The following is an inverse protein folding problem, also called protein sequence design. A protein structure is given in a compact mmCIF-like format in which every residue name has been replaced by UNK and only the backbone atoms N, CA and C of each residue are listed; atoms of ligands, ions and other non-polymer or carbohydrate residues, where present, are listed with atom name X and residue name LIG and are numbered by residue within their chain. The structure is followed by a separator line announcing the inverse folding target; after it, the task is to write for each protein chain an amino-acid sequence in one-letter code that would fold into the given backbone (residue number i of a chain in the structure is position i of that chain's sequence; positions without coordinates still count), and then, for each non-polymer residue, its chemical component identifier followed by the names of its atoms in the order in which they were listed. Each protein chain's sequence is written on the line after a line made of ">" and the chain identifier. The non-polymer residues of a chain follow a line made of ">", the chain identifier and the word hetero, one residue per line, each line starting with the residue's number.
data_IF_350637138842
#
_entry.id   IF_350637138842
#
_cell.length_a   1.000
_cell.length_b   1.000
_cell.length_c   1.000
_cell.angle_alpha   90.00
_cell.angle_beta   90.00
_cell.angle_gamma   90.00
#
_symmetry.space_group_name_H-M   'P 1'
#
loop_
_entity.id
_entity.type
_entity.pdbx_description
1 polymer ?
#
# COMPACT_ATOMS: atom_id res chain seq x y z
N UNK A 1 -12.14 6.50 -78.42
CA UNK A 1 -11.91 5.65 -78.86
C UNK A 1 -11.00 5.18 -78.27
N UNK A 2 -10.65 3.87 -77.29
CA UNK A 2 -9.85 2.79 -77.05
C UNK A 2 -8.61 3.41 -75.79
N UNK A 3 -8.60 3.06 -74.48
CA UNK A 3 -8.28 1.89 -74.10
C UNK A 3 -8.60 1.96 -72.34
N UNK A 4 -8.66 1.35 -72.03
CA UNK A 4 -8.51 0.28 -70.69
C UNK A 4 -7.26 0.60 -70.48
N UNK A 5 -6.52 0.39 -68.75
CA UNK A 5 -6.88 -0.41 -67.96
C UNK A 5 -7.25 -0.62 -66.60
N UNK A 6 -7.56 -1.86 -66.72
CA UNK A 6 -8.41 -2.18 -64.70
C UNK A 6 -7.42 -3.02 -64.15
N UNK A 7 -7.54 -2.78 -62.74
CA UNK A 7 -7.11 -3.85 -62.03
C UNK A 7 -6.87 -3.31 -60.31
N UNK A 8 -7.04 -3.82 -59.21
CA UNK A 8 -7.99 -4.47 -58.71
C UNK A 8 -8.09 -4.50 -57.61
N UNK A 9 -8.59 -4.97 -56.61
CA UNK A 9 -8.64 -5.23 -54.92
C UNK A 9 -9.46 -4.27 -54.10
N UNK A 10 -10.84 -4.97 -54.08
CA UNK A 10 -11.78 -5.24 -53.31
C UNK A 10 -10.91 -5.19 -51.37
N UNK A 11 -11.23 -4.83 -50.88
CA UNK A 11 -11.20 -4.95 -49.62
C UNK A 11 -12.70 -4.91 -49.03
N UNK A 12 -12.84 -6.13 -48.98
CA UNK A 12 -14.30 -6.66 -48.13
C UNK A 12 -13.76 -6.66 -46.76
N UNK A 13 -15.54 -5.94 -46.06
CA UNK A 13 -15.71 -6.55 -44.67
C UNK A 13 -14.75 -6.94 -43.71
N UNK A 14 -14.74 -6.40 -42.40
CA UNK A 14 -15.48 -7.13 -41.35
C UNK A 14 -15.41 -5.58 -39.85
N UNK A 15 -16.71 -5.66 -40.02
CA UNK A 15 -16.93 -4.90 -38.59
C UNK A 15 -17.98 -5.57 -37.95
N UNK A 16 -17.37 -6.41 -37.10
CA UNK A 16 -18.31 -6.92 -36.10
C UNK A 16 -17.88 -7.23 -34.61
N UNK A 17 -18.58 -6.56 -34.07
CA UNK A 17 -19.02 -6.75 -32.65
C UNK A 17 -17.91 -6.59 -31.66
N UNK A 18 -18.36 -5.72 -30.93
CA UNK A 18 -17.78 -5.09 -29.23
C UNK A 18 -18.72 -3.89 -29.02
N UNK A 19 -19.51 -4.98 -28.70
CA UNK A 19 -20.81 -4.40 -27.39
C UNK A 19 -20.82 -5.51 -26.25
N UNK A 20 -20.76 -5.16 -25.24
CA UNK A 20 -20.97 -6.08 -23.92
C UNK A 20 -19.72 -6.90 -23.18
N UNK A 21 -18.79 -5.96 -22.82
CA UNK A 21 -18.55 -5.82 -21.69
C UNK A 21 -18.19 -5.06 -20.29
N UNK A 22 -19.61 -4.36 -19.88
CA UNK A 22 -19.30 -3.84 -18.74
C UNK A 22 -19.37 -4.69 -17.78
N UNK A 23 -18.57 -5.13 -16.75
CA UNK A 23 -18.74 -5.51 -15.78
C UNK A 23 -16.84 -5.75 -15.26
N UNK A 24 -16.57 -5.00 -14.39
CA UNK A 24 -15.18 -4.74 -13.62
C UNK A 24 -15.69 -5.92 -12.06
N UNK A 25 -16.19 -7.38 -12.14
CA UNK A 25 -15.59 -8.02 -11.40
C UNK A 25 -14.33 -9.00 -11.95
N UNK A 26 -12.65 -9.14 -11.44
CA UNK A 26 -11.90 -9.62 -12.17
C UNK A 26 -12.69 -10.96 -11.68
N UNK A 27 -13.21 -12.16 -12.61
CA UNK A 27 -12.95 -13.82 -11.98
C UNK A 27 -11.38 -13.83 -11.90
N UNK A 28 -10.97 -13.19 -10.60
CA UNK A 28 -9.62 -13.46 -10.36
C UNK A 28 -9.61 -15.43 -9.89
N UNK A 29 -9.45 -15.84 -11.11
CA UNK A 29 -9.18 -17.42 -11.01
C UNK A 29 -8.37 -17.95 -9.61
N UNK A 30 -9.11 -18.80 -8.58
CA UNK A 30 -9.07 -18.89 -6.99
C UNK A 30 -7.35 -19.06 -7.79
N UNK A 31 -6.54 -18.73 -6.82
CA UNK A 31 -5.00 -19.13 -7.15
C UNK A 31 -5.05 -19.67 -5.71
N UNK A 32 -4.89 -20.87 -5.58
CA UNK A 32 -4.88 -21.73 -4.44
C UNK A 32 -3.11 -21.57 -4.02
N UNK A 33 -3.23 -20.48 -2.99
CA UNK A 33 -1.93 -20.11 -2.84
C UNK A 33 -1.55 -21.05 -1.76
N UNK A 34 -0.10 -21.62 -1.67
CA UNK A 34 0.37 -22.25 -0.25
C UNK A 34 0.46 -21.25 1.10
N UNK A 35 -0.38 -21.45 2.30
CA UNK A 35 -0.34 -20.98 3.10
C UNK A 35 0.92 -21.17 4.13
N UNK A 36 1.63 -19.84 4.10
CA UNK A 36 2.78 -20.32 5.17
C UNK A 36 2.53 -20.08 6.75
N UNK A 37 3.84 -20.89 7.22
CA UNK A 37 3.74 -20.60 8.54
C UNK A 37 4.51 -19.60 9.03
N UNK A 38 3.86 -18.32 9.42
CA UNK A 38 4.65 -17.17 9.80
C UNK A 38 5.70 -17.33 10.20
N UNK A 39 6.00 -18.27 11.97
CA UNK A 39 7.48 -18.16 11.96
C UNK A 39 8.02 -19.05 11.70
N UNK A 40 7.88 -20.01 10.72
CA UNK A 40 8.67 -20.83 10.18
C UNK A 40 8.94 -20.30 8.62
N UNK A 41 8.35 -19.10 8.66
CA UNK A 41 8.68 -18.42 6.98
C UNK A 41 9.83 -17.48 6.53
N UNK A 42 10.77 -17.97 5.94
CA UNK A 42 11.86 -17.18 5.57
C UNK A 42 11.36 -16.32 4.31
N UNK A 43 11.86 -15.03 4.27
CA UNK A 43 11.01 -14.40 2.94
C UNK A 43 12.38 -12.99 2.78
N UNK A 44 12.05 -12.63 1.77
CA UNK A 44 12.95 -11.39 0.96
C UNK A 44 12.00 -10.37 0.44
N UNK A 45 12.64 -9.06 0.93
CA UNK A 45 12.47 -7.63 0.52
C UNK A 45 13.11 -7.23 -0.09
N UNK A 46 11.95 -7.24 -1.65
CA UNK A 46 13.08 -7.06 -2.57
C UNK A 46 13.04 -5.01 -2.76
N UNK A 47 13.75 -4.38 -3.08
CA UNK A 47 14.70 -3.30 -3.16
C UNK A 47 13.96 -2.94 -4.46
N UNK A 48 13.61 -1.82 -4.46
CA UNK A 48 13.60 -0.75 -5.93
C UNK A 48 14.58 -0.65 -6.33
N UNK A 49 15.28 -0.25 -7.33
CA UNK A 49 16.73 0.76 -7.19
C UNK A 49 16.62 2.23 -6.94
N UNK A 50 17.63 2.07 -6.81
CA UNK A 50 17.59 3.40 -5.62
C UNK A 50 16.90 4.99 -6.28
N UNK A 51 15.59 4.97 -5.17
CA UNK A 51 14.98 5.86 -5.41
C UNK A 51 14.18 6.74 -4.41
N UNK A 52 14.12 7.70 -4.20
CA UNK A 52 13.19 8.29 -2.87
C UNK A 52 12.41 7.58 -2.65
N UNK A 53 11.89 8.16 -1.67
CA UNK A 53 10.36 7.27 -0.73
C UNK A 53 9.62 8.69 -1.44
N UNK A 54 8.22 7.77 -1.64
CA UNK A 54 7.07 8.81 -1.86
C UNK A 54 6.63 9.33 -1.23
N UNK A 55 6.70 10.77 -1.00
CA UNK A 55 5.22 11.57 0.23
C UNK A 55 4.80 12.80 -0.37
N UNK A 56 3.33 12.85 -0.48
CA UNK A 56 2.48 13.69 -0.73
C UNK A 56 1.85 14.01 0.37
N UNK A 57 1.37 14.95 0.26
CA UNK A 57 0.03 16.16 1.08
C UNK A 57 -1.04 15.28 1.22
N UNK A 58 -2.07 15.04 2.52
CA UNK A 58 -3.38 14.51 2.16
C UNK A 58 -3.81 15.35 1.61
N UNK A 59 -5.08 14.96 0.58
CA UNK A 59 -5.86 16.07 -0.13
C UNK A 59 -7.04 16.80 0.63
N UNK A 60 -7.56 17.32 1.45
CA UNK A 60 -8.82 18.04 2.16
C UNK A 60 -10.01 17.85 0.96
N UNK A 61 -11.04 16.71 1.17
CA UNK A 61 -12.24 16.49 0.48
C UNK A 61 -12.94 16.60 0.94
N UNK A 62 -13.66 17.51 1.77
CA UNK A 62 -14.44 17.89 2.15
C UNK A 62 -15.13 19.17 1.17
N UNK A 63 -14.22 19.94 1.07
CA UNK A 63 -14.58 20.50 -0.11
C UNK A 63 -14.78 20.46 -1.79
N UNK A 64 -14.33 19.05 -2.11
CA UNK A 64 -14.05 18.35 -3.31
C UNK A 64 -15.10 17.43 -4.07
N UNK A 65 -15.69 16.89 -3.45
CA UNK A 65 -16.71 15.94 -3.82
C UNK A 65 -16.07 14.55 -4.49
N UNK A 66 -14.67 14.66 -4.86
CA UNK A 66 -14.01 13.52 -5.61
C UNK A 66 -13.64 12.33 -4.74
N UNK A 67 -14.17 10.80 -5.05
CA UNK A 67 -14.25 9.66 -4.69
C UNK A 67 -12.42 9.68 -4.51
N UNK A 68 -11.77 8.55 -3.91
CA UNK A 68 -10.25 8.87 -3.22
C UNK A 68 -10.22 7.71 -4.12
N UNK A 69 -10.35 7.55 -5.15
CA UNK A 69 -9.60 6.37 -6.39
C UNK A 69 -7.93 6.54 -6.43
N UNK A 70 -7.51 5.42 -5.02
CA UNK A 70 -5.81 5.53 -4.88
C UNK A 70 -4.97 6.30 -6.30
N UNK A 71 -4.56 7.47 -6.22
CA UNK A 71 -3.84 7.60 -7.29
C UNK A 71 -2.56 7.08 -7.08
N UNK A 72 -2.52 6.14 -7.64
CA UNK A 72 -1.30 5.16 -8.01
C UNK A 72 -0.21 6.61 -8.47
N UNK A 73 0.27 7.23 -7.91
CA UNK A 73 1.08 8.58 -8.25
C UNK A 73 2.18 8.24 -9.72
N UNK A 74 2.22 8.46 -10.64
CA UNK A 74 2.75 8.20 -11.89
C UNK A 74 3.97 8.83 -11.45
N UNK A 75 4.64 8.95 -10.13
CA UNK A 75 5.86 9.20 -10.69
C UNK A 75 7.13 8.84 -11.10
N UNK A 76 7.47 9.59 -12.47
CA UNK A 76 8.38 8.46 -13.51
C UNK A 76 9.57 7.84 -13.25
N UNK A 77 9.58 7.62 -12.07
CA UNK A 77 10.67 6.42 -11.91
C UNK A 77 10.13 4.77 -12.17
N UNK A 78 11.15 4.57 -13.29
CA UNK A 78 11.02 2.94 -13.87
C UNK A 78 11.60 2.22 -12.89
N UNK A 79 11.51 2.34 -11.57
CA UNK A 79 12.26 1.36 -10.68
C UNK A 79 11.45 0.06 -10.01
N UNK A 80 9.98 0.25 -10.55
CA UNK A 80 8.93 -0.97 -10.30
C UNK A 80 8.11 -1.14 -11.41
N UNK A 81 9.10 -0.67 -12.47
CA UNK A 81 8.30 -1.17 -13.85
C UNK A 81 8.52 -2.35 -14.44
N UNK A 82 9.23 -3.24 -14.04
CA UNK A 82 9.31 -5.05 -14.34
C UNK A 82 7.97 -5.56 -12.97
N UNK A 83 8.14 -5.86 -11.95
CA UNK A 83 7.64 -6.07 -11.05
C UNK A 83 6.28 -6.07 -10.36
N UNK A 84 6.09 -4.43 -10.83
CA UNK A 84 4.11 -4.11 -10.60
C UNK A 84 3.87 -3.64 -11.85
N UNK A 85 4.98 -3.22 -12.54
CA UNK A 85 4.50 -3.23 -14.45
C UNK A 85 3.65 -3.76 -14.88
N UNK A 86 3.71 -5.23 -14.92
CA UNK A 86 3.08 -6.69 -14.91
C UNK A 86 1.51 -6.26 -14.34
N UNK A 87 1.90 -6.26 -13.27
CA UNK A 87 0.64 -6.44 -12.09
C UNK A 87 -0.51 -5.10 -12.36
N UNK A 88 -0.19 -4.23 -13.07
CA UNK A 88 -0.65 -2.79 -12.72
C UNK A 88 -1.56 -2.63 -14.27
N UNK A 89 -1.18 -3.02 -15.13
CA UNK A 89 -1.70 -3.01 -16.48
C UNK A 89 -3.05 -2.70 -16.34
N UNK A 90 -3.91 -2.78 -15.37
CA UNK A 90 -5.38 -2.31 -15.49
C UNK A 90 -6.08 -1.26 -15.33
N UNK A 91 -4.88 -0.16 -15.11
CA UNK A 91 -4.83 1.45 -14.31
C UNK A 91 -5.28 2.44 -15.62
N UNK A 92 -5.24 2.09 -16.79
CA UNK A 92 -5.07 3.39 -17.57
C UNK A 92 -6.60 3.40 -18.52
N UNK A 93 -7.25 3.51 -17.93
CA UNK A 93 -8.70 4.62 -18.42
C UNK A 93 -8.97 5.56 -17.26
N UNK A 94 -8.70 6.30 -17.40
CA UNK A 94 -9.07 8.07 -16.36
C UNK A 94 -9.39 9.45 -17.11
N UNK A 95 -10.48 9.50 -17.78
CA UNK A 95 -10.59 11.05 -18.37
C UNK A 95 -9.20 12.04 -18.02
N UNK A 96 -8.10 12.33 -18.75
CA UNK A 96 -7.86 13.51 -18.83
C UNK A 96 -7.89 14.38 -17.90
N UNK A 97 -9.19 15.33 -18.14
CA UNK A 97 -9.60 16.40 -17.12
C UNK A 97 -9.74 16.08 -15.52
N UNK A 98 -10.08 14.70 -15.13
CA UNK A 98 -10.20 14.52 -13.68
C UNK A 98 -8.86 14.27 -13.45
N UNK A 99 -8.06 13.98 -14.18
CA UNK A 99 -6.47 13.82 -13.84
C UNK A 99 -6.13 14.66 -13.37
N UNK A 100 -6.03 16.41 -14.50
CA UNK A 100 -5.83 17.24 -14.26
C UNK A 100 -5.97 17.57 -12.92
N UNK A 101 -7.15 18.02 -12.58
CA UNK A 101 -7.84 18.46 -11.61
C UNK A 101 -7.43 17.87 -9.90
N UNK A 102 -7.36 16.53 -10.43
CA UNK A 102 -6.63 15.71 -9.04
C UNK A 102 -5.27 15.66 -8.74
N UNK A 103 -4.35 16.27 -10.11
CA UNK A 103 -2.57 16.51 -9.80
C UNK A 103 -2.86 18.34 -9.04
N UNK A 104 -3.77 18.59 -9.95
CA UNK A 104 -3.99 20.17 -8.89
C UNK A 104 -4.02 19.79 -7.83
N UNK A 105 -4.93 19.77 -7.03
CA UNK A 105 -5.51 19.34 -5.70
C UNK A 105 -4.33 19.12 -4.94
N UNK A 106 -4.00 17.80 -5.77
CA UNK A 106 -2.62 17.16 -4.87
C UNK A 106 -1.15 17.92 -4.85
N UNK A 107 -0.70 18.81 -5.97
CA UNK A 107 0.29 20.14 -5.62
C UNK A 107 0.01 21.19 -4.70
N UNK A 108 -1.73 21.26 -4.79
CA UNK A 108 -2.04 22.25 -3.29
C UNK A 108 -1.69 21.87 -2.33
N UNK A 109 -2.30 20.20 -1.96
CA UNK A 109 -2.12 19.71 -0.79
C UNK A 109 -0.24 19.49 -0.38
N UNK A 110 0.28 19.08 -1.60
CA UNK A 110 2.26 19.11 -1.00
C UNK A 110 2.79 19.71 -0.57
N UNK A 111 1.98 21.44 -0.95
CA UNK A 111 2.71 22.53 -0.30
C UNK A 111 3.11 22.21 1.79
N UNK A 112 2.11 21.73 1.89
CA UNK A 112 2.47 20.79 3.51
C UNK A 112 3.82 20.28 4.01
N UNK A 113 4.26 19.73 2.82
CA UNK A 113 5.65 18.71 2.77
C UNK A 113 7.37 19.94 2.61
N UNK A 114 6.77 21.48 2.40
CA UNK A 114 7.91 22.07 1.96
C UNK A 114 8.58 22.29 2.94
N UNK A 115 8.80 22.39 4.33
CA UNK A 115 9.23 22.25 5.73
C UNK A 115 10.06 21.36 5.74
N UNK A 116 9.63 20.37 5.36
CA UNK A 116 10.12 18.96 5.35
C UNK A 116 11.22 18.60 4.06
N UNK A 117 11.36 19.18 2.87
CA UNK A 117 12.35 19.01 2.16
C UNK A 117 13.34 18.68 1.77
N UNK A 118 14.53 19.13 2.66
CA UNK A 118 15.70 18.29 3.29
C UNK A 118 15.75 17.27 3.72
N UNK A 119 15.29 16.66 4.32
CA UNK A 119 14.73 15.38 5.20
C UNK A 119 14.04 14.47 3.60
N UNK A 120 13.35 14.72 3.13
CA UNK A 120 12.79 14.26 2.04
C UNK A 120 13.57 13.94 0.58
N UNK A 121 13.86 14.73 0.71
CA UNK A 121 15.32 14.64 -1.01
C UNK A 121 16.10 14.30 -0.17
N UNK A 122 16.82 13.33 1.07
CA UNK A 122 17.87 12.62 0.95
C UNK A 122 17.36 10.90 1.43
N UNK A 123 16.14 10.88 1.62
CA UNK A 123 15.54 9.68 2.43
C UNK A 123 14.92 8.66 1.23
N UNK A 124 16.10 7.48 1.30
CA UNK A 124 15.70 6.59 -0.11
C UNK A 124 14.94 5.42 0.33
N UNK A 125 14.48 4.57 -0.37
CA UNK A 125 13.96 3.30 -0.30
C UNK A 125 14.74 2.33 0.46
N UNK A 126 15.87 1.72 0.23
CA UNK A 126 17.21 1.08 0.63
C UNK A 126 17.21 1.62 2.26
N UNK A 127 16.86 2.76 2.63
CA UNK A 127 17.02 3.40 4.51
C UNK A 127 15.89 2.98 5.03
N UNK A 128 14.65 3.08 4.64
CA UNK A 128 13.33 2.96 4.57
C UNK A 128 13.04 1.53 4.91
N UNK A 129 13.38 0.53 4.19
CA UNK A 129 13.13 -0.77 4.02
C UNK A 129 14.20 -1.60 4.96
N UNK A 130 15.35 -1.11 5.08
CA UNK A 130 16.64 -1.17 6.11
C UNK A 130 15.69 -1.02 7.69
N UNK A 131 15.39 -0.06 7.60
CA UNK A 131 14.63 0.30 8.74
C UNK A 131 13.18 -0.53 9.32
N UNK A 132 12.48 -0.43 8.24
CA UNK A 132 11.23 -1.51 8.46
C UNK A 132 11.48 -2.78 8.49
N UNK A 133 12.71 -3.30 8.02
CA UNK A 133 12.67 -4.64 8.39
C UNK A 133 13.12 -5.44 9.48
N UNK A 134 13.84 -4.29 10.41
CA UNK A 134 14.28 -4.33 11.60
C UNK A 134 12.97 -4.07 12.55
N UNK A 135 11.83 -3.62 12.28
CA UNK A 135 10.57 -3.70 12.87
C UNK A 135 9.46 -4.41 12.81
N UNK A 136 9.74 -4.86 11.96
CA UNK A 136 9.08 -6.07 11.17
C UNK A 136 9.00 -7.47 11.98
N UNK A 137 7.85 -8.00 12.47
CA UNK A 137 7.82 -8.89 13.33
C UNK A 137 7.64 -10.60 12.88
N UNK A 138 7.18 -10.59 11.75
CA UNK A 138 6.78 -11.85 10.82
C UNK A 138 7.92 -12.56 10.34
N UNK A 139 8.05 -13.73 10.01
CA UNK A 139 9.17 -14.14 9.61
C UNK A 139 10.05 -15.05 10.34
N UNK A 140 10.75 -16.20 10.53
CA UNK A 140 12.04 -16.58 10.91
C UNK A 140 13.06 -15.93 10.34
N UNK A 141 13.27 -16.02 8.96
CA UNK A 141 14.36 -14.94 8.65
C UNK A 141 14.12 -13.95 7.57
N UNK A 142 14.53 -13.03 7.53
CA UNK A 142 14.57 -12.20 6.82
C UNK A 142 15.32 -11.35 6.57
N UNK A 143 15.02 -11.09 4.85
CA UNK A 143 16.62 -9.98 4.59
C UNK A 143 16.10 -9.14 3.05
N UNK A 144 16.90 -8.23 3.07
CA UNK A 144 17.05 -7.48 1.83
C UNK A 144 17.29 -8.28 0.39
N UNK A 145 16.79 -8.15 -0.73
CA UNK A 145 17.66 -8.04 -1.71
C UNK A 145 17.08 -7.13 -2.92
N UNK A 146 18.57 -7.48 -3.62
CA UNK A 146 17.71 -6.45 -4.72
C UNK A 146 16.84 -7.02 -6.12
N UNK A 147 16.18 -6.31 -6.93
CA UNK A 147 15.03 -6.60 -7.38
C UNK A 147 15.38 -7.79 -8.48
N UNK A 148 16.47 -7.65 -8.80
CA UNK A 148 17.78 -8.30 -9.55
C UNK A 148 17.75 -9.50 -9.48
N UNK A 149 17.73 -9.92 -7.98
CA UNK A 149 17.96 -11.14 -7.38
C UNK A 149 17.71 -12.29 -8.13
N UNK A 150 18.05 -13.50 -8.50
CA UNK A 150 16.78 -14.73 -8.86
C UNK A 150 16.05 -15.00 -7.56
N UNK A 151 15.51 -16.02 -8.36
CA UNK A 151 14.21 -16.42 -7.31
C UNK A 151 15.09 -17.68 -6.54
N UNK A 152 14.84 -17.66 -4.76
CA UNK A 152 15.46 -18.23 -4.08
C UNK A 152 14.19 -19.22 -3.40
N UNK A 153 14.90 -19.98 -2.90
CA UNK A 153 13.79 -20.57 -1.95
C UNK A 153 12.84 -20.11 -0.79
N UNK A 154 13.15 -18.53 -0.40
CA UNK A 154 12.81 -17.77 -0.12
C UNK A 154 11.29 -17.27 -0.45
N UNK A 155 10.57 -16.72 0.04
CA UNK A 155 9.22 -15.67 -0.22
C UNK A 155 9.49 -14.57 -1.03
N UNK A 156 9.11 -14.12 -1.72
CA UNK A 156 9.68 -12.78 -2.36
C UNK A 156 8.36 -11.92 -1.73
N UNK A 157 9.02 -10.75 -1.44
CA UNK A 157 8.13 -9.84 -1.04
C UNK A 157 8.16 -8.32 -2.03
N UNK A 158 7.03 -7.96 -2.71
CA UNK A 158 7.73 -6.40 -3.03
C UNK A 158 6.50 -5.30 -2.56
N UNK A 159 7.02 -4.34 -2.10
CA UNK A 159 6.21 -3.00 -1.65
C UNK A 159 6.54 -2.05 -2.62
N UNK A 160 5.83 -1.34 -2.70
CA UNK A 160 5.27 0.29 -3.02
C UNK A 160 4.86 1.10 -2.40
N UNK A 161 5.28 1.74 -1.32
CA UNK A 161 4.51 2.38 -0.16
C UNK A 161 4.80 3.84 -0.49
N UNK A 162 3.71 4.58 -0.08
CA UNK A 162 3.69 6.47 -0.34
C UNK A 162 3.03 6.75 0.85
N UNK A 163 3.78 7.82 1.39
CA UNK A 163 3.31 8.67 2.42
C UNK A 163 2.44 9.83 2.29
N UNK A 164 1.29 10.07 2.84
CA UNK A 164 0.81 11.47 3.20
C UNK A 164 0.70 12.04 4.03
N UNK A 165 1.14 13.08 4.20
CA UNK A 165 1.15 13.90 5.27
C UNK A 165 -0.16 14.92 5.46
N UNK A 166 -0.72 15.05 6.43
CA UNK A 166 -2.42 15.53 6.97
C UNK A 166 -1.89 16.97 6.37
N UNK A 167 -2.61 18.17 6.44
CA UNK A 167 -2.67 19.03 6.16
C UNK A 167 -2.31 20.27 7.45
N UNK A 168 -2.91 19.82 8.52
CA UNK A 168 -2.37 20.18 9.99
C UNK A 168 -0.86 19.78 10.50
N UNK A 169 -0.31 18.75 9.78
CA UNK A 169 0.78 17.71 10.09
C UNK A 169 0.78 17.03 11.41
N UNK A 170 -0.35 16.37 11.54
CA UNK A 170 -0.94 15.79 12.70
C UNK A 170 -0.23 14.53 12.69
N UNK A 171 -0.56 13.91 11.57
CA UNK A 171 -0.82 12.56 11.06
C UNK A 171 -0.29 12.45 9.55
N UNK A 172 0.65 10.70 9.43
CA UNK A 172 1.16 10.48 8.31
C UNK A 172 -0.13 8.94 7.91
N UNK A 173 -0.52 9.07 6.61
CA UNK A 173 -0.83 8.03 6.19
C UNK A 173 0.15 7.39 5.03
N UNK A 174 -0.08 6.09 5.46
CA UNK A 174 0.96 5.16 4.37
C UNK A 174 -0.44 4.57 3.65
N UNK A 175 -0.10 4.31 2.13
CA UNK A 175 -0.87 3.63 1.29
C UNK A 175 0.33 2.63 1.00
N UNK A 176 0.58 1.28 0.92
CA UNK A 176 1.22 0.34 0.34
C UNK A 176 0.62 -0.62 -0.57
N UNK A 177 1.36 -0.70 -2.03
CA UNK A 177 1.05 -1.88 -2.22
C UNK A 177 2.11 -2.83 -2.15
N UNK A 178 1.66 -4.35 -1.42
CA UNK A 178 2.24 -5.34 -1.11
C UNK A 178 1.69 -6.42 -2.33
N UNK A 179 3.05 -6.77 -2.37
CA UNK A 179 3.22 -8.11 -3.51
C UNK A 179 3.94 -9.36 -3.01
N UNK A 180 3.34 -10.78 -2.57
CA UNK A 180 4.33 -11.59 -1.91
C UNK A 180 3.74 -13.13 -3.25
N UNK A 181 5.15 -13.55 -3.53
CA UNK A 181 5.18 -14.36 -4.13
C UNK A 181 5.89 -15.74 -3.87
N UNK A 182 5.17 -17.11 -3.40
CA UNK A 182 5.74 -18.13 -2.88
C UNK A 182 7.51 -18.51 -3.36
N UNK A 183 7.79 -19.56 -2.97
CA UNK A 183 8.83 -20.05 -3.34
C UNK A 183 8.30 -21.07 -4.96
N UNK A 184 9.11 -20.81 -5.28
CA UNK A 184 8.83 -21.87 -6.72
C UNK A 184 7.93 -21.04 -8.03
N UNK A 185 7.08 -20.01 -7.74
CA UNK A 185 5.83 -19.52 -7.95
C UNK A 185 6.61 -18.07 -8.64
N UNK A 186 5.85 -17.63 -9.91
CA UNK A 186 5.98 -16.66 -11.09
C UNK A 186 5.05 -15.08 -10.04
N UNK A 187 5.36 -14.18 -10.81
CA UNK A 187 5.16 -12.98 -10.22
C UNK A 187 3.29 -12.74 -10.87
N UNK A 188 3.33 -13.67 -11.74
CA UNK A 188 1.46 -13.85 -12.08
C UNK A 188 0.83 -14.58 -11.04
N UNK A 189 1.51 -15.38 -10.06
CA UNK A 189 0.48 -15.79 -9.10
C UNK A 189 1.02 -15.50 -7.98
N UNK A 190 1.40 -13.89 -7.70
CA UNK A 190 1.46 -13.47 -6.47
C UNK A 190 -0.02 -12.96 -5.94
N UNK A 191 0.49 -13.07 -4.38
CA UNK A 191 -1.13 -12.46 -3.83
C UNK A 191 -0.67 -11.23 -3.75
N UNK A 192 -1.68 -10.22 -3.65
CA UNK A 192 -1.38 -8.56 -3.60
C UNK A 192 -2.49 -8.70 -2.58
N UNK A 193 -2.08 -7.00 -1.90
CA UNK A 193 -3.10 -6.50 -1.25
C UNK A 193 -2.56 -5.20 -1.25
N UNK A 194 -3.79 -3.76 -1.20
CA UNK A 194 -3.22 -2.75 -0.53
C UNK A 194 -3.40 -2.75 1.08
N UNK A 195 -2.61 -1.91 1.70
CA UNK A 195 -2.55 -1.87 3.24
C UNK A 195 -2.52 -0.48 3.53
N UNK A 196 -3.84 0.18 4.13
CA UNK A 196 -3.46 1.31 4.15
C UNK A 196 -3.02 1.42 6.44
N UNK A 197 -2.12 2.21 6.47
CA UNK A 197 -1.42 2.65 7.84
C UNK A 197 -1.88 4.08 8.13
N UNK A 198 -2.75 4.49 9.30
CA UNK A 198 -2.82 5.85 9.94
C UNK A 198 -2.02 5.60 11.39
N UNK A 199 -1.04 6.85 11.34
CA UNK A 199 -0.20 7.17 12.13
C UNK A 199 -1.23 7.66 13.24
N UNK A 200 -0.60 7.37 14.46
CA UNK A 200 -1.31 8.83 15.89
C UNK A 200 -1.11 9.57 15.16
N UNK A 201 -1.88 10.60 15.75
CA UNK A 201 -1.70 12.45 15.59
C UNK A 201 -1.06 12.62 16.79
N UNK A 202 -0.05 13.86 15.91
CA UNK A 202 0.79 14.07 17.02
C UNK A 202 -0.09 15.04 17.97
N UNK A 203 0.39 15.94 18.95
CA UNK A 203 -0.46 16.73 19.90
C UNK A 203 0.42 17.70 20.09
N UNK A 204 -0.04 18.86 20.72
CA UNK A 204 0.55 20.03 21.38
C UNK A 204 0.76 20.81 19.51
N UNK A 205 1.92 21.82 19.87
CA UNK A 205 2.40 22.83 18.78
C UNK A 205 4.13 22.77 18.49
N UNK A 206 4.22 23.35 17.45
CA UNK A 206 5.89 22.93 16.69
C UNK A 206 5.73 21.83 15.89
N UNK A 207 5.00 21.53 15.11
CA UNK A 207 4.59 19.95 14.52
C UNK A 207 5.84 19.98 13.65
N UNK A 208 6.45 21.34 12.92
CA UNK A 208 7.28 21.33 11.94
C UNK A 208 8.74 20.74 12.95
N UNK A 209 9.14 21.38 14.12
CA UNK A 209 10.33 21.11 14.52
C UNK A 209 10.36 19.76 14.97
N UNK A 210 8.90 18.65 15.41
CA UNK A 210 8.79 17.44 15.91
C UNK A 210 9.13 16.53 14.81
N UNK A 211 8.76 16.72 13.74
CA UNK A 211 8.98 15.87 12.69
C UNK A 211 10.43 16.11 11.92
N UNK A 212 10.83 17.53 12.17
CA UNK A 212 12.50 17.67 11.25
C UNK A 212 13.70 17.51 12.46
N UNK A 213 13.05 17.41 13.51
CA UNK A 213 14.01 17.78 14.50
C UNK A 213 14.95 16.06 14.14
N UNK A 214 16.25 16.87 14.39
CA UNK A 214 17.45 15.88 14.58
C UNK A 214 17.54 14.94 13.22
N UNK A 215 17.53 15.89 11.80
CA UNK A 215 17.23 15.51 10.52
C UNK A 215 16.43 14.47 10.00
N UNK A 216 15.41 14.63 10.83
CA UNK A 216 14.02 14.04 10.45
C UNK A 216 13.77 12.31 11.03
N UNK A 217 14.61 12.46 12.64
CA UNK A 217 14.58 10.74 12.95
C UNK A 217 13.37 10.52 12.95
N UNK A 218 12.33 11.54 13.40
CA UNK A 218 11.30 11.21 13.93
C UNK A 218 10.06 10.45 12.60
N UNK A 219 10.06 11.17 11.83
CA UNK A 219 9.73 11.31 10.80
C UNK A 219 9.89 9.63 9.69
N UNK A 220 11.30 9.38 9.71
CA UNK A 220 12.14 8.09 9.32
C UNK A 220 11.68 6.90 10.06
N UNK A 221 11.04 7.09 10.82
CA UNK A 221 10.95 6.19 12.38
C UNK A 221 10.15 5.81 12.45
N UNK A 222 9.04 6.52 11.72
CA UNK A 222 7.34 7.03 12.09
C UNK A 222 7.19 5.62 10.46
N UNK A 223 7.89 6.53 9.81
CA UNK A 223 7.60 5.92 8.24
C UNK A 223 7.95 4.37 8.42
N UNK A 224 8.79 4.05 8.38
CA UNK A 224 9.64 2.58 8.67
C UNK A 224 8.87 1.88 9.61
N UNK A 225 8.00 2.13 10.91
CA UNK A 225 7.16 1.75 11.63
C UNK A 225 5.86 1.17 10.69
N UNK A 226 5.24 2.58 10.04
CA UNK A 226 3.95 2.09 9.49
C UNK A 226 4.24 1.02 7.96
N UNK A 227 5.76 1.16 7.43
CA UNK A 227 5.91 0.24 6.72
C UNK A 227 6.20 -1.18 7.13
N UNK A 228 6.35 -1.21 8.63
CA UNK A 228 6.58 -2.60 8.87
C UNK A 228 5.60 -3.22 9.99
N UNK A 229 4.77 -2.61 9.73
CA UNK A 229 2.93 -3.01 9.86
C UNK A 229 2.42 -3.18 8.79
N UNK A 230 2.75 -2.67 8.10
CA UNK A 230 1.99 -3.25 6.54
C UNK A 230 2.25 -4.04 6.01
N UNK A 231 3.75 -4.61 6.01
CA UNK A 231 4.04 -5.93 6.07
C UNK A 231 3.51 -6.89 6.51
N UNK A 232 3.69 -6.79 7.99
CA UNK A 232 3.00 -7.75 8.69
C UNK A 232 1.88 -8.17 8.45
N UNK A 233 0.63 -6.83 8.53
CA UNK A 233 -0.40 -7.11 8.06
C UNK A 233 -0.65 -8.14 6.53
N UNK A 234 0.01 -7.67 5.58
CA UNK A 234 -0.19 -8.42 4.45
C UNK A 234 0.79 -9.71 4.82
N UNK A 235 1.63 -9.62 5.51
CA UNK A 235 2.05 -11.59 6.02
C UNK A 235 1.04 -12.27 6.72
N UNK A 236 0.37 -11.79 7.46
CA UNK A 236 -0.58 -12.29 8.44
C UNK A 236 -1.53 -12.80 7.64
N UNK A 237 -2.16 -11.72 6.45
CA UNK A 237 -3.58 -12.27 5.62
C UNK A 237 -3.10 -13.41 4.38
N UNK A 238 -2.30 -13.47 4.25
CA UNK A 238 -1.55 -14.33 3.20
C UNK A 238 -1.47 -15.98 3.72
N UNK A 239 -0.96 -16.00 5.23
CA UNK A 239 -0.92 -17.01 6.12
C UNK A 239 -2.20 -17.18 6.59
N UNK A 240 -3.57 -16.61 6.02
CA UNK A 240 -5.05 -16.92 7.09
C UNK A 240 -4.97 -16.62 8.60
N UNK A 241 -3.54 -15.99 9.12
CA UNK A 241 -4.03 -15.46 10.31
C UNK A 241 -5.07 -14.07 10.63
N UNK A 242 -5.28 -13.61 9.89
CA UNK A 242 -6.08 -12.83 10.11
C UNK A 242 -7.34 -13.08 9.84
N UNK A 243 -8.30 -13.17 10.99
CA UNK A 243 -9.62 -13.88 11.35
C UNK A 243 -10.01 -13.59 9.91
N UNK A 244 -10.95 -14.32 9.57
CA UNK A 244 -12.52 -13.88 8.84
C UNK A 244 -13.37 -13.62 10.32
N UNK A 245 -13.60 -12.27 9.66
CA UNK A 245 -14.34 -11.39 10.75
C UNK A 245 -15.51 -12.24 10.99
N UNK A 246 -16.39 -11.91 11.75
CA UNK A 246 -18.18 -12.69 11.66
C UNK A 246 -18.52 -12.59 10.34
N UNK A 247 -18.02 -12.03 9.25
CA UNK A 247 -18.57 -10.88 8.15
C UNK A 247 -19.55 -9.99 8.54
N UNK A 248 -19.13 -9.87 9.78
CA UNK A 248 -20.23 -8.20 10.13
C UNK A 248 -19.61 -7.19 9.58
N UNK A 249 -19.63 -6.35 9.19
CA UNK A 249 -19.40 -4.92 9.07
C UNK A 249 -19.67 -3.91 9.65
N UNK A 250 -18.55 -3.26 10.30
CA UNK A 250 -18.84 -2.41 11.04
C UNK A 250 -18.40 -1.20 10.74
N UNK A 251 -18.55 0.16 10.84
CA UNK A 251 -18.15 1.13 10.50
C UNK A 251 -16.96 1.86 11.78
N UNK A 252 -15.81 2.09 11.25
CA UNK A 252 -14.93 2.01 12.22
C UNK A 252 -14.93 4.17 12.26
N UNK A 253 -14.72 4.68 13.56
CA UNK A 253 -14.66 5.65 13.78
C UNK A 253 -12.92 5.59 14.04
N UNK A 254 -12.02 6.91 13.32
CA UNK A 254 -10.82 7.14 13.70
C UNK A 254 -10.05 9.00 13.74
N UNK A 255 -9.42 8.98 13.62
CA UNK A 255 -8.61 10.23 13.66
C UNK A 255 -7.73 9.90 12.84
N UNK A 256 -7.30 10.85 11.45
CA UNK A 256 -6.87 11.17 10.39
C UNK A 256 -6.38 12.59 10.46
N UNK A 257 -5.07 13.02 11.33
CA UNK A 257 -5.10 14.11 11.85
C UNK A 257 -5.77 14.63 13.03
N UNK A 258 -6.34 16.12 12.81
CA UNK A 258 -7.29 16.69 13.43
C UNK A 258 -8.79 16.33 13.08
N UNK A 259 -9.09 15.68 11.91
CA UNK A 259 -10.19 15.03 11.16
C UNK A 259 -10.63 14.03 11.84
N UNK A 260 -12.20 13.69 12.13
CA UNK A 260 -12.27 12.78 12.43
C UNK A 260 -12.90 11.90 10.98
N UNK A 261 -12.73 10.80 10.78
CA UNK A 261 -12.58 9.78 9.46
C UNK A 261 -13.64 8.45 10.03
N UNK A 262 -14.21 8.01 9.13
CA UNK A 262 -15.08 6.80 8.94
C UNK A 262 -14.88 5.31 7.56
N UNK A 263 -14.72 4.99 8.58
CA UNK A 263 -14.30 3.79 7.34
C UNK A 263 -15.48 2.35 7.56
N UNK A 264 -15.94 1.95 6.69
CA UNK A 264 -16.93 0.61 6.95
C UNK A 264 -16.44 -0.51 6.10
N UNK A 265 -16.09 -1.41 7.20
CA UNK A 265 -15.23 -2.90 6.40
C UNK A 265 -15.68 -3.80 7.94
N UNK A 266 -15.23 -4.95 7.40
CA UNK A 266 -14.95 -5.73 8.49
C UNK A 266 -13.43 -5.82 9.48
N UNK A 267 -13.96 -5.63 10.57
CA UNK A 267 -13.48 -5.44 11.61
C UNK A 267 -12.58 -6.61 12.02
N UNK A 268 -11.30 -6.76 11.99
CA UNK A 268 -10.25 -7.71 11.40
C UNK A 268 -9.58 -8.62 13.22
N UNK A 269 -9.57 -7.11 13.76
CA UNK A 269 -8.42 -7.40 14.77
C UNK A 269 -8.36 -5.73 15.87
N UNK A 270 -8.69 -6.00 17.02
CA UNK A 270 -8.37 -4.78 17.38
C UNK A 270 -7.62 -4.91 19.34
N UNK A 271 -6.34 -4.29 18.86
CA UNK A 271 -4.96 -4.14 20.30
C UNK A 271 -4.62 -3.26 19.67
N UNK A 272 -3.63 -3.02 21.19
CA UNK A 272 -2.86 -2.12 20.92
C UNK A 272 -3.17 -0.57 20.86
N UNK A 273 -4.33 -0.38 21.13
CA UNK A 273 -5.08 1.37 20.61
C UNK A 273 -5.41 1.35 19.43
N UNK A 274 -5.14 0.54 18.45
CA UNK A 274 -5.34 0.43 17.03
C UNK A 274 -6.93 -0.75 16.83
N UNK A 275 -7.28 -0.08 15.69
CA UNK A 275 -8.34 -1.25 14.95
C UNK A 275 -7.74 -1.61 13.54
N UNK A 276 -8.06 -2.93 13.04
CA UNK A 276 -7.26 -3.13 11.88
C UNK A 276 -8.55 -4.28 11.38
N UNK A 277 -8.82 -3.65 9.99
CA UNK A 277 -9.87 -4.09 9.21
C UNK A 277 -10.03 -4.50 7.78
N UNK A 278 -10.59 -5.17 7.02
CA UNK A 278 -10.96 -5.37 6.00
C UNK A 278 -11.98 -4.33 5.15
N UNK A 279 -11.47 -3.11 4.04
CA UNK A 279 -12.40 -2.60 3.61
C UNK A 279 -13.53 -3.13 2.77
N UNK A 280 -14.62 -2.89 2.31
CA UNK A 280 -15.45 -3.45 1.19
C UNK A 280 -14.33 -3.02 0.22
N UNK A 281 -13.70 -2.55 -0.18
CA UNK A 281 -12.52 -2.84 -1.33
C UNK A 281 -11.67 -3.87 -1.17
N UNK A 282 -11.78 -4.39 -0.09
CA UNK A 282 -10.86 -5.50 -0.25
C UNK A 282 -9.41 -5.39 0.52
N UNK A 283 -9.10 -3.68 0.50
CA UNK A 283 -7.76 -3.59 1.59
C UNK A 283 -7.70 -3.74 3.05
N UNK A 284 -6.69 -3.81 3.43
CA UNK A 284 -6.60 -3.70 5.04
C UNK A 284 -5.61 -2.46 5.36
N UNK A 285 -6.71 -1.96 6.45
CA UNK A 285 -6.64 -0.70 6.77
C UNK A 285 -6.02 -0.78 8.63
N UNK A 286 -4.83 -0.46 8.79
CA UNK A 286 -5.07 0.13 10.27
C UNK A 286 -4.80 1.25 10.94
N UNK A 287 -5.65 1.50 11.55
CA UNK A 287 -6.23 3.23 11.91
C UNK A 287 -5.70 3.03 13.54
N UNK A 288 -5.63 4.33 14.39
CA UNK A 288 -5.64 4.29 15.72
C UNK A 288 -7.04 4.17 16.41
N UNK A 289 -6.95 3.54 17.22
CA UNK A 289 -8.38 4.26 18.15
C UNK A 289 -8.56 5.36 19.17
N UNK A 290 -9.42 5.91 19.20
CA UNK A 290 -9.54 7.14 20.17
C UNK A 290 -9.14 6.76 21.60
N UNK A 291 -9.11 5.63 22.44
CA UNK A 291 -8.24 4.94 23.44
C UNK A 291 -6.68 5.28 23.50
N UNK A 292 -6.11 5.01 22.09
CA UNK A 292 -4.57 5.12 22.30
C UNK A 292 -4.08 6.36 22.26
N UNK A 293 -4.70 7.54 22.07
CA UNK A 293 -4.05 9.12 21.90
C UNK A 293 -2.96 9.19 23.51
N UNK A 294 -3.74 8.02 24.57
CA UNK A 294 -2.94 8.27 25.91
C UNK A 294 -2.20 6.92 25.91
N UNK A 295 -0.79 6.73 25.94
CA UNK A 295 0.13 5.52 26.04
C UNK A 295 -0.24 4.35 27.25
N UNK A 296 -0.65 3.34 26.50
CA UNK A 296 -0.06 2.28 27.49
C UNK A 296 0.90 1.00 26.39
N UNK A 297 2.29 1.41 26.65
CA UNK A 297 2.79 0.14 26.32
C UNK A 297 2.24 -1.28 25.90
N UNK A 298 2.03 -1.61 24.53
CA UNK A 298 1.45 -2.95 24.45
C UNK A 298 2.44 -3.71 24.79
N UNK A 299 2.73 -4.81 25.85
CA UNK A 299 3.09 -5.92 26.28
C UNK A 299 2.83 -7.16 24.88
N UNK A 300 3.48 -7.43 24.05
CA UNK A 300 3.38 -8.33 22.91
C UNK A 300 3.02 -10.09 23.65
N UNK A 301 2.34 -10.12 24.42
CA UNK A 301 1.84 -11.53 24.60
C UNK A 301 1.10 -11.95 23.21
N UNK A 302 2.24 -12.48 22.41
CA UNK A 302 1.70 -13.66 21.24
C UNK A 302 1.72 -14.72 22.47
N UNK A 303 0.43 -15.31 22.34
CA UNK A 303 0.20 -16.87 22.97
C UNK A 303 1.14 -17.70 22.45
N UNK A 304 1.98 -18.35 23.21
CA UNK A 304 2.50 -19.78 23.01
C UNK A 304 1.51 -20.62 23.15
N UNK A 305 1.06 -21.07 22.08
CA UNK A 305 0.06 -22.21 21.77
C UNK A 305 1.32 -23.43 22.57
N UNK A 306 0.29 -23.78 23.89
CA UNK A 306 0.64 -25.04 24.74
C UNK A 306 1.07 -25.86 24.19
N UNK A 307 1.79 -26.28 23.96
CA UNK A 307 2.61 -27.95 24.07
C UNK A 307 1.80 -28.90 25.14
N UNK A 308 0.86 -29.52 24.54
CA UNK A 308 0.35 -30.24 26.20
C UNK A 308 0.92 -31.47 25.75
N UNK A 309 1.66 -31.68 26.53
CA UNK A 309 2.31 -33.33 27.00
C UNK A 309 1.21 -34.16 27.97
N UNK A 310 0.35 -34.87 27.43
CA UNK A 310 0.17 -35.92 28.41
C UNK A 310 0.21 -37.13 27.33
#
# INVERSE_FOLDING_TARGET
>A
MLQMIRNARLLTSLVALLCAQTGFAADAVPVNLPKPVLPEMSWTLLLPKDQLVQFGGRVNMDAAGVNQTQMLYPSGGAGAAGFFAAILTHALVTDATKRAQKTKLQQEADVVLKPFADVLGGFQHSELMRLALAKTTSGSQRRLANIDEQAGKDWRVASAPAFFMTQDKRSLVLDNLVAVVPPGMGEKDAYQVTVRVVSSALSGDGLDEQWNGQGGERLKAESAAMLAQSLDLALADIAGMMAKGSGTQKSVRYLEGSSERVERGELLKENCGRSVLRTLRGALMSVPTSAGAESQPCEQKLATAGVAGA
#
